data_IF_203888175486
#
_entry.id   IF_203888175486
#
_cell.length_a   1.000
_cell.length_b   1.000
_cell.length_c   1.000
_cell.angle_alpha   90.00
_cell.angle_beta   90.00
_cell.angle_gamma   90.00
#
_symmetry.space_group_name_H-M   'P 1'
#
loop_
_entity.id
_entity.type
_entity.pdbx_description
1 polymer ?
#
# COMPACT_ATOMS: atom_id res chain seq x y z
N UNK A 1 -13.23 3.92 -8.22
CA UNK A 1 -11.86 3.88 -8.04
C UNK A 1 -11.81 4.60 -6.32
N UNK A 2 -11.86 3.36 -5.69
CA UNK A 2 -11.92 3.57 -4.21
C UNK A 2 -10.98 3.45 -3.19
N UNK A 3 -10.13 3.79 -2.34
CA UNK A 3 -9.07 3.24 -1.30
C UNK A 3 -8.88 4.52 -0.40
N UNK A 4 -8.74 3.85 1.02
CA UNK A 4 -8.33 4.56 1.98
C UNK A 4 -8.19 3.41 3.35
N UNK A 5 -7.51 4.03 4.23
CA UNK A 5 -7.29 3.58 5.21
C UNK A 5 -6.96 4.62 7.00
N UNK A 6 -6.48 3.55 7.91
CA UNK A 6 -6.05 4.39 9.22
C UNK A 6 -4.40 4.27 9.46
N UNK A 7 -3.84 5.72 9.56
CA UNK A 7 -2.56 5.74 9.52
C UNK A 7 -2.45 6.14 11.31
N UNK A 8 -2.09 5.48 11.92
CA UNK A 8 -1.95 5.66 13.38
C UNK A 8 -3.44 6.37 13.89
N UNK A 9 -4.63 5.89 13.67
CA UNK A 9 -5.69 5.64 14.18
C UNK A 9 -6.46 7.19 13.29
N UNK A 10 -5.36 7.56 12.66
CA UNK A 10 -6.36 9.05 11.70
C UNK A 10 -6.49 8.39 10.33
N UNK A 11 -7.83 9.08 9.78
CA UNK A 11 -7.98 8.36 8.60
C UNK A 11 -7.03 9.26 7.38
N UNK A 12 -6.91 8.25 6.13
CA UNK A 12 -5.65 8.39 5.49
C UNK A 12 -6.52 8.45 4.13
N UNK A 13 -7.36 9.24 3.28
CA UNK A 13 -8.18 9.29 2.08
C UNK A 13 -7.32 9.80 1.09
N UNK A 14 -6.94 9.09 -0.15
CA UNK A 14 -6.37 10.36 -1.33
C UNK A 14 -7.43 11.39 -1.61
N UNK A 15 -6.16 12.35 -2.23
CA UNK A 15 -7.23 13.56 -2.47
C UNK A 15 -6.13 14.73 -3.84
N UNK A 16 -6.73 15.39 -4.03
CA UNK A 16 -6.61 16.05 -5.61
C UNK A 16 -5.19 16.92 -5.46
N UNK A 17 -4.77 17.11 -4.09
CA UNK A 17 -3.42 17.79 -4.03
C UNK A 17 -2.49 16.57 -4.94
N UNK A 18 -2.66 15.45 -4.95
CA UNK A 18 -1.26 14.32 -5.62
C UNK A 18 -2.31 14.66 -7.51
N UNK A 19 -1.21 14.18 -8.50
CA UNK A 19 -1.79 14.49 -9.68
C UNK A 19 -2.49 12.96 -9.93
N UNK A 20 -1.47 11.75 -9.04
CA UNK A 20 -2.21 10.71 -9.41
C UNK A 20 -2.22 10.33 -7.56
N UNK A 21 -3.85 10.26 -7.39
CA UNK A 21 -3.61 10.08 -5.92
C UNK A 21 -3.89 8.47 -5.87
N UNK A 22 -4.65 7.99 -6.42
CA UNK A 22 -4.80 6.36 -6.40
C UNK A 22 -3.84 5.73 -7.93
N UNK A 23 -3.77 4.69 -7.69
CA UNK A 23 -2.64 3.87 -8.58
C UNK A 23 -3.24 2.30 -8.04
N UNK A 24 -3.63 1.76 -9.23
CA UNK A 24 -3.51 -0.07 -9.22
C UNK A 24 -2.58 -0.08 -10.29
N UNK A 25 -2.00 -1.12 -10.23
CA UNK A 25 -1.18 -2.08 -11.40
C UNK A 25 -1.21 -3.33 -10.76
N UNK A 26 -1.84 -3.90 -12.21
CA UNK A 26 -1.99 -5.91 -12.24
C UNK A 26 -1.96 -6.34 -13.22
N UNK A 27 -0.76 -7.30 -13.40
CA UNK A 27 -0.56 -7.94 -14.07
C UNK A 27 -0.66 -10.02 -13.62
N UNK A 28 -1.56 -10.16 -13.64
CA UNK A 28 -1.99 -11.88 -13.17
C UNK A 28 -0.39 -12.72 -13.30
N UNK A 29 -0.11 -12.86 -12.04
CA UNK A 29 0.59 -13.74 -11.36
C UNK A 29 2.44 -12.93 -11.29
N UNK A 30 2.17 -11.62 -12.06
CA UNK A 30 3.39 -11.37 -12.08
C UNK A 30 3.94 -10.32 -11.09
N UNK A 31 2.79 -8.91 -11.18
CA UNK A 31 2.77 -7.21 -10.43
C UNK A 31 1.58 -7.64 -9.79
N UNK A 32 1.35 -6.36 -8.42
CA UNK A 32 0.25 -6.16 -8.45
C UNK A 32 1.13 -4.87 -7.21
N UNK A 33 0.79 -3.56 -7.24
CA UNK A 33 0.62 -2.48 -6.91
C UNK A 33 -0.11 -1.54 -6.57
N UNK A 34 -0.49 -2.04 -5.44
CA UNK A 34 -1.32 -0.50 -4.83
C UNK A 34 -0.95 0.56 -4.18
N UNK A 35 -1.36 1.74 -4.85
CA UNK A 35 -0.90 3.34 -4.30
C UNK A 35 -1.78 4.18 -3.63
N UNK A 36 -2.32 5.18 -2.46
CA UNK A 36 -2.68 5.85 -2.33
C UNK A 36 -1.63 6.81 -1.40
N UNK A 37 -2.31 8.54 -2.68
CA UNK A 37 -1.95 9.08 -2.23
C UNK A 37 -2.23 10.18 -1.47
N UNK A 38 -1.66 11.20 -0.36
CA UNK A 38 -2.33 12.19 0.26
C UNK A 38 -1.34 13.40 0.41
N UNK A 39 -1.58 14.55 0.02
CA UNK A 39 -0.72 15.60 -0.21
C UNK A 39 -1.30 16.64 -0.11
N UNK A 40 -1.26 17.31 0.94
CA UNK A 40 -1.79 18.72 1.69
C UNK A 40 -1.00 19.70 1.79
N UNK A 41 -0.12 21.03 1.14
CA UNK A 41 0.80 21.98 0.78
C UNK A 41 1.23 21.44 -0.07
N UNK A 42 2.89 21.45 0.54
CA UNK A 42 3.91 20.63 -0.18
C UNK A 42 4.11 19.17 0.31
N UNK A 43 3.44 18.86 1.46
CA UNK A 43 4.10 17.71 2.50
C UNK A 43 3.04 16.62 1.47
N UNK A 44 3.99 15.52 0.59
CA UNK A 44 3.22 13.88 0.28
C UNK A 44 3.05 13.10 1.04
N UNK A 45 2.07 12.72 1.35
CA UNK A 45 2.15 11.24 2.00
C UNK A 45 2.28 10.09 1.42
N UNK A 46 2.13 8.89 1.41
CA UNK A 46 1.59 7.73 0.94
C UNK A 46 1.81 6.56 1.28
N UNK A 47 0.98 5.58 1.06
CA UNK A 47 0.70 3.90 1.13
C UNK A 47 1.16 3.26 0.08
N UNK A 48 2.12 2.44 0.10
CA UNK A 48 2.49 1.64 -0.97
C UNK A 48 2.15 0.25 -0.62
N UNK A 49 1.44 -0.71 -1.59
CA UNK A 49 1.48 -2.32 -1.19
C UNK A 49 2.02 -2.97 -2.70
N UNK A 50 3.25 -3.71 -2.28
CA UNK A 50 3.63 -4.03 -3.83
C UNK A 50 3.53 -6.23 -3.70
N UNK A 51 2.91 -6.73 -4.54
CA UNK A 51 3.50 -7.98 -4.43
C UNK A 51 4.17 -8.42 -5.97
N UNK A 52 5.05 -9.04 -5.76
CA UNK A 52 5.47 -9.35 -7.01
C UNK A 52 5.54 -10.93 -7.40
N UNK A 53 5.46 -11.43 -8.59
CA UNK A 53 5.85 -12.97 -8.98
C UNK A 53 4.42 -13.77 -8.46
N UNK A 54 3.94 -13.22 -8.04
CA UNK A 54 2.62 -13.92 -7.02
C UNK A 54 0.87 -13.51 -7.67
N UNK A 55 0.39 -15.06 -8.11
CA UNK A 55 -1.15 -14.54 -8.47
C UNK A 55 -1.89 -14.43 -7.34
N UNK A 56 -2.87 -13.78 -7.74
CA UNK A 56 -3.52 -13.37 -6.88
C UNK A 56 -5.15 -13.88 -6.65
N UNK A 57 -5.49 -14.79 -5.66
CA UNK A 57 -6.99 -15.17 -5.44
C UNK A 57 -7.48 -14.91 -4.49
N UNK A 58 -9.35 -14.71 -5.09
CA UNK A 58 -10.02 -14.23 -3.99
C UNK A 58 -10.54 -14.91 -2.36
N UNK A 59 -10.38 -14.06 -2.07
CA UNK A 59 -10.52 -15.05 -0.20
C UNK A 59 -9.69 -15.54 0.00
N UNK A 60 -8.21 -15.31 -0.50
CA UNK A 60 -6.26 -15.09 -0.09
C UNK A 60 -6.24 -14.14 0.47
N UNK A 61 -5.56 -14.70 1.42
CA UNK A 61 -4.36 -13.44 2.19
C UNK A 61 -3.13 -13.94 1.89
N UNK A 62 -2.70 -12.62 1.77
CA UNK A 62 -1.15 -12.71 1.33
C UNK A 62 -0.12 -12.21 2.44
N UNK A 63 0.70 -12.43 2.92
CA UNK A 63 1.47 -11.99 4.32
C UNK A 63 2.23 -10.63 3.70
N UNK A 64 2.65 -9.78 3.98
CA UNK A 64 3.64 -8.61 3.69
C UNK A 64 4.51 -8.67 4.95
N UNK A 65 5.83 -8.99 4.88
CA UNK A 65 6.96 -9.52 5.50
C UNK A 65 8.03 -9.57 4.93
N UNK A 66 8.57 -8.49 3.75
CA UNK A 66 9.50 -8.50 2.93
C UNK A 66 9.82 -6.76 2.87
N UNK A 67 11.03 -6.54 2.80
CA UNK A 67 11.20 -5.63 2.43
C UNK A 67 11.39 -5.15 0.69
N UNK A 68 11.27 -4.00 0.16
CA UNK A 68 11.11 -3.75 -1.40
C UNK A 68 12.27 -4.86 -2.14
N UNK A 69 11.74 -5.32 -3.32
CA UNK A 69 12.83 -6.33 -3.82
C UNK A 69 11.99 -6.97 -4.77
N UNK A 70 12.64 -7.79 -5.80
CA UNK A 70 12.33 -8.79 -7.03
C UNK A 70 11.89 -10.21 -5.90
N UNK A 71 10.36 -10.28 -6.26
CA UNK A 71 9.74 -11.21 -5.59
C UNK A 71 9.30 -11.10 -3.59
N UNK A 72 9.50 -9.44 -3.55
CA UNK A 72 8.80 -9.10 -2.71
C UNK A 72 7.75 -8.76 -2.60
N UNK A 73 6.96 -8.60 -1.29
CA UNK A 73 5.44 -8.94 -0.72
C UNK A 73 5.53 -7.79 0.24
N UNK A 74 5.50 -6.17 0.05
CA UNK A 74 5.74 -5.54 0.60
C UNK A 74 4.77 -4.00 1.23
N UNK A 75 4.38 -3.98 2.78
CA UNK A 75 3.56 -2.37 2.69
C UNK A 75 4.98 -1.75 3.10
N UNK A 76 4.64 -0.30 2.54
CA UNK A 76 5.31 0.71 2.57
C UNK A 76 4.45 1.77 3.15
N UNK A 77 4.86 2.87 3.78
CA UNK A 77 4.43 4.36 4.23
C UNK A 77 5.92 5.03 3.96
N UNK A 78 5.56 6.21 3.71
CA UNK A 78 6.42 7.51 3.50
C UNK A 78 5.84 8.97 3.37
N UNK A 79 6.71 9.77 3.79
CA UNK A 79 6.55 10.78 3.83
C UNK A 79 7.82 11.64 2.94
N UNK A 80 7.04 12.26 1.86
CA UNK A 80 8.11 13.21 0.67
C UNK A 80 7.90 14.45 0.92
N UNK A 81 8.64 15.00 1.48
CA UNK A 81 9.28 16.40 2.19
C UNK A 81 10.52 16.96 0.88
N UNK A 82 10.70 18.13 0.61
CA UNK A 82 11.63 18.56 -0.21
C UNK A 82 12.82 19.37 0.37
N UNK A 83 14.07 18.68 0.67
CA UNK A 83 14.36 18.01 0.33
C UNK A 83 14.02 16.65 1.17
N UNK A 84 14.21 15.17 0.60
CA UNK A 84 13.20 14.25 1.40
C UNK A 84 14.30 13.93 2.63
N UNK A 85 14.31 13.83 3.64
CA UNK A 85 15.24 13.10 5.15
C UNK A 85 14.99 11.26 4.91
N UNK A 86 15.86 10.66 4.83
CA UNK A 86 15.53 9.36 5.15
C UNK A 86 15.04 8.93 6.14
N UNK A 87 14.45 9.27 7.20
CA UNK A 87 13.83 8.27 8.18
C UNK A 87 12.35 8.49 7.92
N UNK A 88 11.75 9.27 6.73
CA UNK A 88 10.63 9.54 6.27
C UNK A 88 9.94 8.48 5.60
N UNK A 89 10.78 7.01 5.44
CA UNK A 89 10.12 5.76 4.69
C UNK A 89 10.62 4.40 5.32
N UNK A 90 8.68 4.19 5.55
CA UNK A 90 8.87 2.84 6.77
C UNK A 90 8.64 1.72 5.63
N UNK A 91 8.94 0.92 5.79
CA UNK A 91 8.79 -0.41 5.19
C UNK A 91 8.08 -1.94 6.22
N UNK A 92 7.62 -2.87 5.91
CA UNK A 92 7.85 -4.05 6.38
C UNK A 92 8.87 -4.88 6.50
N UNK A 93 9.24 -5.53 7.41
CA UNK A 93 10.39 -6.83 7.45
C UNK A 93 9.63 -7.51 7.85
N UNK A 94 10.52 -8.97 7.63
CA UNK A 94 10.93 -10.21 8.06
C UNK A 94 9.82 -10.63 9.56
N UNK A 95 9.82 -9.48 10.35
CA UNK A 95 9.17 -9.36 11.61
C UNK A 95 8.09 -8.32 12.17
N UNK A 96 8.60 -7.18 11.17
CA UNK A 96 7.27 -5.91 11.14
C UNK A 96 6.45 -6.32 10.11
N UNK A 97 5.00 -6.79 9.83
CA UNK A 97 4.49 -7.36 9.24
C UNK A 97 3.50 -6.56 8.86
N UNK A 98 2.53 -7.11 8.09
CA UNK A 98 1.15 -7.04 7.46
C UNK A 98 0.39 -8.25 6.70
N UNK A 99 -0.56 -7.96 6.43
CA UNK A 99 -1.54 -8.61 5.15
C UNK A 99 -2.38 -8.17 4.36
N UNK A 100 -2.29 -8.48 3.28
CA UNK A 100 -3.56 -8.43 2.13
C UNK A 100 -4.39 -9.03 1.65
N UNK A 101 -5.38 -8.93 2.04
CA UNK A 101 -6.60 -10.18 1.46
C UNK A 101 -7.68 -8.97 0.21
N UNK A 102 -7.43 -10.39 -0.49
CA UNK A 102 -8.09 -10.18 -2.19
C UNK A 102 -9.85 -10.09 -1.78
N UNK A 103 -10.59 -9.83 -1.76
CA UNK A 103 -12.00 -10.22 -1.11
C UNK A 103 -12.98 -10.10 -2.58
N UNK A 104 -12.79 -9.03 -3.78
CA UNK A 104 -13.27 -9.32 -5.40
C UNK A 104 -12.46 -9.45 -5.97
N UNK A 105 -12.52 -10.19 -7.32
CA UNK A 105 -12.05 -9.74 -8.45
C UNK A 105 -13.15 -10.45 -9.79
N UNK A 106 -13.36 -8.99 -10.51
CA UNK A 106 -13.71 -9.45 -11.81
C UNK A 106 -13.11 -8.60 -13.28
N UNK A 107 -12.98 -9.81 -13.83
CA UNK A 107 -11.59 -9.96 -14.89
C UNK A 107 -12.61 -9.30 -16.21
N UNK A 108 -14.11 -9.28 -16.25
CA UNK A 108 -14.42 -9.19 -17.12
C UNK A 108 -14.42 -7.08 -17.33
N UNK A 109 -14.27 -6.57 -15.91
CA UNK A 109 -14.68 -5.26 -15.66
C UNK A 109 -13.19 -4.49 -15.08
N UNK A 110 -12.33 -5.35 -15.15
CA UNK A 110 -10.91 -5.20 -14.92
C UNK A 110 -11.05 -4.68 -13.16
N UNK A 111 -11.78 -5.72 -12.41
CA UNK A 111 -11.78 -4.49 -10.93
C UNK A 111 -11.47 -5.21 -10.04
N UNK A 112 -10.10 -4.96 -9.05
CA UNK A 112 -9.80 -5.70 -8.00
C UNK A 112 -9.98 -5.13 -6.60
N UNK A 113 -10.95 -5.94 -5.65
CA UNK A 113 -11.25 -5.30 -4.65
C UNK A 113 -10.35 -5.95 -3.43
N UNK A 114 -10.09 -5.41 -2.11
CA UNK A 114 -8.98 -6.05 -0.96
C UNK A 114 -9.33 -5.21 0.23
N UNK A 115 -8.48 -6.04 1.33
CA UNK A 115 -8.40 -5.04 2.67
C UNK A 115 -7.07 -5.32 2.84
N UNK A 116 -6.19 -4.69 3.89
CA UNK A 116 -4.87 -4.72 4.09
C UNK A 116 -4.75 -3.91 5.59
N UNK A 117 -3.82 -4.25 6.56
CA UNK A 117 -3.55 -4.02 7.42
C UNK A 117 -1.22 -4.36 7.61
N UNK A 118 -1.02 -3.29 7.76
CA UNK A 118 0.89 -3.05 7.96
C UNK A 118 1.28 -2.61 9.21
N UNK A 119 2.67 -3.20 9.69
CA UNK A 119 2.99 -2.22 10.65
C UNK A 119 3.99 -2.49 9.68
N UNK A 120 5.08 -0.49 9.58
CA UNK A 120 6.16 -0.33 8.69
C UNK A 120 7.29 0.25 9.66
N UNK A 121 8.45 -0.27 9.74
CA UNK A 121 9.32 0.63 10.37
C UNK A 121 10.45 1.27 9.55
N UNK A 122 11.02 2.74 10.05
CA UNK A 122 11.73 3.53 9.23
C UNK A 122 13.46 3.20 9.91
N UNK A 123 14.79 3.58 9.29
CA UNK A 123 15.93 3.75 9.78
C UNK A 123 16.72 3.95 11.11
N UNK A 124 15.50 4.66 11.73
CA UNK A 124 15.84 4.82 13.09
C UNK A 124 14.72 4.38 14.58
N UNK A 125 14.02 3.46 13.77
CA UNK A 125 13.70 2.61 14.59
C UNK A 125 11.86 2.62 14.87
N UNK A 126 11.39 3.85 14.38
CA UNK A 126 9.69 4.10 14.56
C UNK A 126 9.04 3.60 13.53
N UNK A 127 7.78 3.30 14.69
CA UNK A 127 6.81 2.66 13.72
C UNK A 127 5.46 3.10 13.20
N UNK A 128 4.77 3.00 12.03
CA UNK A 128 3.80 3.17 11.78
C UNK A 128 2.42 2.00 11.58
N UNK A 129 1.91 2.46 12.08
CA UNK A 129 0.51 1.52 12.28
C UNK A 129 -0.54 1.68 11.01
N UNK A 130 -0.19 1.00 9.71
CA UNK A 130 -1.82 0.97 9.01
C UNK A 130 -2.67 -0.12 9.12
N UNK A 131 -4.02 0.79 9.25
CA UNK A 131 -5.36 -0.53 9.91
C UNK A 131 -6.68 0.16 9.11
N UNK A 132 -7.47 -0.98 8.90
CA UNK A 132 -8.49 -1.11 8.20
C UNK A 132 -8.28 -0.88 7.12
N UNK A 133 -7.43 -0.94 6.22
CA UNK A 133 -7.24 -0.51 4.83
C UNK A 133 -8.23 -1.57 3.92
N UNK A 134 -8.77 -0.78 2.73
CA UNK A 134 -9.73 -0.95 1.66
C UNK A 134 -9.48 -0.55 0.66
N UNK A 135 -9.94 -1.09 -0.56
CA UNK A 135 -9.98 -0.49 -2.07
C UNK A 135 -10.52 -1.41 -3.02
N UNK A 136 -11.06 -0.68 -3.80
CA UNK A 136 -12.23 -1.05 -5.09
C UNK A 136 -11.56 -0.69 -5.92
N UNK A 137 -11.27 -1.25 -7.23
CA UNK A 137 -10.36 -0.33 -7.66
C UNK A 137 -10.54 -0.80 -9.40
N UNK A 138 -10.00 -0.58 -10.39
CA UNK A 138 -9.87 -0.80 -11.85
C UNK A 138 -8.49 -0.59 -11.85
N UNK A 139 -8.27 -1.75 -12.54
CA UNK A 139 -6.56 -1.55 -13.25
C UNK A 139 -6.50 -1.94 -14.62
#
# INVERSE_FOLDING_TARGET
>A
NTAGALVNGEAFLPNNGSLIPLVLNYIDGEDFTLGITNKVNNLRKAIVISIYNTPLQVNQTYQLNTEFGANSKTGEYFINTAPPPLPNYYSTTPVIIGELTITNHDFNNAILSGTFWFDAINSVGEIVEIREGRFDMEY
#
